data_IF_953349805811
#
_entry.id   IF_953349805811
#
_cell.length_a   1.000
_cell.length_b   1.000
_cell.length_c   1.000
_cell.angle_alpha   90.00
_cell.angle_beta   90.00
_cell.angle_gamma   90.00
#
_symmetry.space_group_name_H-M   'P 1'
#
loop_
_entity.id
_entity.type
_entity.pdbx_description
1 polymer ?
2 non-polymer ?
3 non-polymer ?
4 water ?
#
# COMPACT_ATOMS: atom_id res chain seq x y z
N UNK A 9 10.51 14.54 12.26
CA UNK A 9 9.80 15.35 11.21
C UNK A 9 8.77 14.58 10.37
N UNK A 10 7.83 13.93 11.05
CA UNK A 10 6.78 13.18 10.39
C UNK A 10 5.72 14.10 9.80
N UNK A 11 5.18 13.72 8.65
CA UNK A 11 4.38 14.65 7.84
C UNK A 11 3.56 13.87 6.82
N UNK A 12 2.28 14.22 6.71
CA UNK A 12 1.37 13.61 5.73
C UNK A 12 1.05 14.65 4.65
N UNK A 13 1.31 14.28 3.39
CA UNK A 13 1.06 15.18 2.25
C UNK A 13 0.21 14.45 1.23
N UNK A 14 -0.78 15.16 0.67
CA UNK A 14 -1.64 14.60 -0.36
C UNK A 14 -1.30 15.25 -1.70
N UNK A 15 -0.82 14.44 -2.66
CA UNK A 15 -0.17 14.92 -3.90
C UNK A 15 -0.79 14.28 -5.18
N UNK A 16 -0.46 14.80 -6.36
CA UNK A 16 -0.83 14.15 -7.60
C UNK A 16 0.39 13.84 -8.40
N UNK A 17 0.34 12.77 -9.16
CA UNK A 17 1.45 12.36 -9.99
C UNK A 17 1.56 10.86 -10.15
N UNK A 18 2.78 10.39 -10.43
CA UNK A 18 3.02 8.97 -10.69
C UNK A 18 3.58 8.35 -9.41
N UNK A 19 2.77 7.57 -8.74
CA UNK A 19 3.20 6.93 -7.48
C UNK A 19 4.52 6.19 -7.59
N UNK A 20 4.74 5.58 -8.75
CA UNK A 20 5.89 4.75 -8.98
C UNK A 20 7.18 5.56 -8.98
N UNK A 21 7.10 6.88 -9.14
CA UNK A 21 8.23 7.78 -9.13
C UNK A 21 8.52 8.42 -7.78
N UNK A 22 7.71 8.10 -6.77
CA UNK A 22 7.84 8.77 -5.51
C UNK A 22 9.28 8.45 -4.96
N UNK A 23 9.99 9.45 -4.47
CA UNK A 23 11.44 9.23 -4.11
C UNK A 23 11.61 8.81 -2.67
N UNK A 24 10.96 7.68 -2.36
CA UNK A 24 10.79 7.26 -0.97
C UNK A 24 11.33 5.87 -0.75
N UNK A 25 11.32 5.40 0.50
CA UNK A 25 11.88 4.08 0.85
C UNK A 25 10.92 2.97 0.53
N UNK A 26 9.60 3.25 0.57
CA UNK A 26 8.60 2.18 0.48
C UNK A 26 7.45 2.68 -0.38
N UNK A 27 6.95 1.81 -1.26
CA UNK A 27 5.72 2.05 -1.99
C UNK A 27 4.67 1.06 -1.56
N UNK A 28 3.45 1.55 -1.48
CA UNK A 28 2.26 0.67 -1.29
C UNK A 28 1.58 0.35 -2.60
N UNK A 29 1.36 -0.94 -2.81
CA UNK A 29 0.65 -1.51 -3.95
C UNK A 29 -0.65 -2.07 -3.39
N UNK A 30 -1.76 -1.78 -4.03
CA UNK A 30 -3.07 -2.28 -3.56
C UNK A 30 -3.37 -3.59 -4.31
N UNK A 31 -3.58 -4.67 -3.54
CA UNK A 31 -3.62 -5.99 -4.11
C UNK A 31 -4.87 -6.74 -3.66
N UNK A 32 -5.03 -7.90 -4.22
CA UNK A 32 -6.02 -8.89 -3.73
C UNK A 32 -5.28 -10.07 -3.14
N UNK A 33 -6.02 -11.06 -2.67
CA UNK A 33 -5.41 -12.17 -1.95
C UNK A 33 -5.31 -13.42 -2.77
N UNK A 34 -5.72 -13.36 -4.03
CA UNK A 34 -5.71 -14.55 -4.91
C UNK A 34 -4.58 -14.63 -5.94
N UNK A 35 -3.64 -13.68 -5.92
CA UNK A 35 -2.38 -13.83 -6.63
C UNK A 35 -2.41 -13.29 -8.02
N UNK A 36 -3.27 -12.30 -8.25
CA UNK A 36 -3.40 -11.68 -9.57
C UNK A 36 -3.12 -10.16 -9.51
N UNK A 37 -2.24 -9.68 -10.40
CA UNK A 37 -2.05 -8.24 -10.54
C UNK A 37 -2.39 -7.90 -11.96
N UNK A 38 -3.67 -7.70 -12.22
CA UNK A 38 -4.15 -7.61 -13.62
C UNK A 38 -4.61 -6.23 -14.05
N UNK A 39 -4.96 -5.38 -13.10
CA UNK A 39 -5.52 -4.07 -13.46
C UNK A 39 -5.16 -3.01 -12.47
N UNK A 40 -5.39 -1.75 -12.85
CA UNK A 40 -5.17 -0.65 -11.93
C UNK A 40 -3.75 -0.53 -11.43
N UNK A 41 -3.64 -0.12 -10.16
CA UNK A 41 -2.36 0.11 -9.57
C UNK A 41 -1.51 -1.16 -9.63
N UNK A 42 -2.13 -2.29 -9.33
CA UNK A 42 -1.36 -3.54 -9.18
C UNK A 42 -0.71 -3.90 -10.54
N UNK A 43 -1.44 -3.66 -11.64
CA UNK A 43 -0.87 -3.88 -12.97
C UNK A 43 0.39 -3.06 -13.20
N UNK A 44 0.38 -1.82 -12.76
CA UNK A 44 1.55 -0.94 -12.93
C UNK A 44 2.71 -1.49 -12.11
N UNK A 45 2.39 -1.93 -10.89
CA UNK A 45 3.40 -2.57 -10.02
C UNK A 45 3.93 -3.86 -10.59
N UNK A 46 3.08 -4.69 -11.18
CA UNK A 46 3.57 -5.93 -11.79
C UNK A 46 4.64 -5.65 -12.84
N UNK A 47 4.32 -4.69 -13.72
CA UNK A 47 5.25 -4.28 -14.84
C UNK A 47 6.55 -3.63 -14.35
N UNK A 48 6.47 -2.81 -13.28
CA UNK A 48 7.63 -2.07 -12.77
C UNK A 48 8.46 -2.91 -11.86
N UNK A 49 7.80 -3.86 -11.17
CA UNK A 49 8.46 -4.61 -10.12
C UNK A 49 8.19 -6.11 -10.25
N UNK A 50 8.79 -6.73 -11.26
CA UNK A 50 8.51 -8.15 -11.46
C UNK A 50 8.91 -9.10 -10.29
N UNK A 51 10.03 -8.83 -9.64
CA UNK A 51 10.43 -9.71 -8.54
C UNK A 51 9.43 -9.67 -7.36
N UNK A 52 8.87 -8.48 -7.09
CA UNK A 52 7.79 -8.32 -6.10
C UNK A 52 6.58 -9.11 -6.53
N UNK A 53 6.25 -9.06 -7.81
CA UNK A 53 5.07 -9.80 -8.30
C UNK A 53 5.24 -11.30 -8.09
N UNK A 54 6.40 -11.83 -8.45
CA UNK A 54 6.63 -13.28 -8.25
C UNK A 54 6.61 -13.65 -6.79
N UNK A 55 7.24 -12.82 -5.94
CA UNK A 55 7.20 -13.09 -4.51
C UNK A 55 5.79 -13.06 -3.94
N UNK A 56 5.00 -12.11 -4.43
CA UNK A 56 3.59 -11.97 -4.07
C UNK A 56 2.78 -13.19 -4.48
N UNK A 57 2.99 -13.68 -5.68
CA UNK A 57 2.30 -14.88 -6.14
C UNK A 57 2.59 -16.04 -5.20
N UNK A 58 3.87 -16.27 -4.90
CA UNK A 58 4.23 -17.32 -3.98
C UNK A 58 3.64 -17.14 -2.58
N UNK A 59 3.57 -15.89 -2.09
CA UNK A 59 3.01 -15.63 -0.75
C UNK A 59 1.51 -15.94 -0.76
N UNK A 60 0.86 -15.59 -1.85
CA UNK A 60 -0.58 -15.94 -1.97
C UNK A 60 -0.79 -17.45 -2.00
N UNK A 61 0.05 -18.18 -2.73
CA UNK A 61 -0.07 -19.66 -2.80
C UNK A 61 0.06 -20.27 -1.42
N UNK A 62 0.86 -19.65 -0.56
CA UNK A 62 1.05 -20.09 0.81
C UNK A 62 -0.07 -19.67 1.76
N UNK A 63 -0.99 -18.82 1.32
CA UNK A 63 -2.04 -18.29 2.19
C UNK A 63 -1.56 -17.16 3.12
N UNK A 64 -0.43 -16.56 2.76
CA UNK A 64 0.17 -15.57 3.59
C UNK A 64 -0.45 -14.19 3.42
N UNK A 65 -1.07 -13.96 2.27
CA UNK A 65 -1.66 -12.67 1.96
C UNK A 65 -3.13 -12.65 2.30
N UNK A 66 -3.47 -11.85 3.30
CA UNK A 66 -4.83 -11.82 3.83
C UNK A 66 -5.19 -10.42 4.17
N UNK A 67 -6.49 -10.19 4.31
CA UNK A 67 -6.97 -8.93 4.84
C UNK A 67 -6.30 -8.63 6.20
N UNK A 68 -5.78 -7.41 6.31
CA UNK A 68 -5.08 -6.93 7.51
C UNK A 68 -3.70 -7.47 7.64
N UNK A 69 -3.16 -8.08 6.57
CA UNK A 69 -1.83 -8.70 6.62
C UNK A 69 -1.07 -8.33 5.34
N UNK A 70 -0.37 -7.19 5.42
CA UNK A 70 0.43 -6.69 4.32
C UNK A 70 1.55 -7.65 4.01
N UNK A 71 1.77 -7.89 2.74
CA UNK A 71 2.92 -8.66 2.33
C UNK A 71 4.00 -7.71 1.83
N UNK A 72 5.14 -7.66 2.56
CA UNK A 72 6.24 -6.77 2.24
C UNK A 72 7.31 -7.51 1.47
N UNK A 73 7.75 -6.93 0.37
CA UNK A 73 8.89 -7.44 -0.38
C UNK A 73 10.07 -6.47 -0.25
N UNK A 74 11.23 -7.01 0.14
CA UNK A 74 12.45 -6.22 0.30
C UNK A 74 13.33 -6.35 -0.95
N UNK A 75 13.54 -5.25 -1.66
CA UNK A 75 14.33 -5.29 -2.87
C UNK A 75 15.82 -5.20 -2.54
N UNK A 76 16.14 -4.99 -1.29
CA UNK A 76 17.54 -4.98 -0.87
C UNK A 76 17.96 -3.61 -0.36
N UNK A 77 19.00 -3.59 0.48
CA UNK A 77 19.37 -2.35 1.14
C UNK A 77 19.85 -1.25 0.22
N UNK A 78 20.23 -1.56 -1.03
CA UNK A 78 20.73 -0.55 -1.96
C UNK A 78 19.67 -0.11 -2.95
N UNK A 79 18.45 -0.61 -2.78
CA UNK A 79 17.41 -0.36 -3.76
C UNK A 79 16.59 0.85 -3.37
N UNK A 80 15.93 1.43 -4.37
CA UNK A 80 14.91 2.45 -4.18
C UNK A 80 13.80 2.22 -5.19
N UNK A 81 12.56 2.18 -4.72
CA UNK A 81 12.20 1.94 -3.32
C UNK A 81 12.76 0.65 -2.81
N UNK A 82 13.11 0.61 -1.53
CA UNK A 82 13.60 -0.62 -0.97
C UNK A 82 12.46 -1.64 -0.77
N UNK A 83 11.30 -1.17 -0.34
CA UNK A 83 10.18 -2.05 0.01
C UNK A 83 8.99 -1.80 -0.84
N UNK A 84 8.34 -2.89 -1.21
CA UNK A 84 6.98 -2.87 -1.78
C UNK A 84 6.01 -3.47 -0.75
N UNK A 85 5.05 -2.65 -0.28
CA UNK A 85 4.08 -3.05 0.74
C UNK A 85 2.80 -3.42 -0.03
N UNK A 86 2.54 -4.71 -0.15
CA UNK A 86 1.43 -5.22 -0.96
C UNK A 86 0.25 -5.29 0.01
N UNK A 87 -0.64 -4.30 -0.14
CA UNK A 87 -1.77 -4.00 0.83
C UNK A 87 -3.05 -4.57 0.23
N UNK A 88 -3.58 -5.63 0.83
CA UNK A 88 -4.82 -6.19 0.30
C UNK A 88 -6.03 -5.27 0.55
N UNK A 89 -6.84 -4.98 -0.47
CA UNK A 89 -8.02 -4.18 -0.26
C UNK A 89 -9.25 -4.99 -0.55
N UNK A 90 -9.04 -6.20 -0.97
CA UNK A 90 -10.14 -7.09 -1.42
C UNK A 90 -9.61 -8.53 -1.52
N UNK A 91 -10.53 -9.50 -1.50
CA UNK A 91 -10.12 -10.88 -1.61
C UNK A 91 -9.83 -11.24 -3.06
N UNK A 92 -10.85 -11.17 -3.91
CA UNK A 92 -10.68 -11.53 -5.29
C UNK A 92 -10.60 -10.27 -6.11
N UNK A 93 -9.92 -10.38 -7.23
CA UNK A 93 -9.70 -9.22 -8.06
C UNK A 93 -10.96 -8.64 -8.68
N UNK A 94 -12.02 -9.44 -8.83
CA UNK A 94 -13.30 -8.92 -9.28
C UNK A 94 -14.14 -8.18 -8.27
N UNK A 95 -13.86 -8.38 -7.00
CA UNK A 95 -14.61 -7.75 -5.95
C UNK A 95 -14.23 -6.30 -5.87
N UNK A 96 -15.12 -5.48 -5.36
CA UNK A 96 -14.74 -4.08 -5.10
C UNK A 96 -13.77 -4.05 -3.91
N UNK A 97 -13.04 -2.95 -3.78
CA UNK A 97 -12.33 -2.71 -2.51
C UNK A 97 -13.37 -2.48 -1.42
N UNK A 98 -13.07 -2.84 -0.20
CA UNK A 98 -14.00 -2.72 0.87
C UNK A 98 -13.44 -1.90 2.03
N UNK A 99 -14.27 -1.04 2.61
CA UNK A 99 -13.75 -0.07 3.60
C UNK A 99 -13.16 -0.79 4.81
N UNK A 100 -13.81 -1.86 5.25
CA UNK A 100 -13.31 -2.63 6.41
C UNK A 100 -11.90 -3.16 6.16
N UNK A 101 -11.63 -3.58 4.94
CA UNK A 101 -10.39 -4.16 4.60
C UNK A 101 -9.31 -3.07 4.52
N UNK A 102 -9.68 -1.89 4.08
CA UNK A 102 -8.74 -0.73 4.08
C UNK A 102 -8.42 -0.35 5.54
N UNK A 103 -9.43 -0.37 6.40
CA UNK A 103 -9.20 -0.01 7.82
C UNK A 103 -8.23 -0.98 8.47
N UNK A 104 -8.45 -2.27 8.27
CA UNK A 104 -7.59 -3.29 8.87
C UNK A 104 -6.19 -3.19 8.23
N UNK A 105 -6.14 -2.92 6.91
CA UNK A 105 -4.86 -2.76 6.24
C UNK A 105 -4.05 -1.56 6.78
N UNK A 106 -4.75 -0.46 7.07
CA UNK A 106 -4.03 0.74 7.56
C UNK A 106 -3.37 0.50 8.95
N UNK A 107 -4.06 -0.24 9.83
CA UNK A 107 -3.49 -0.66 11.08
C UNK A 107 -2.21 -1.46 10.80
N UNK A 108 -2.26 -2.40 9.86
CA UNK A 108 -1.08 -3.20 9.61
C UNK A 108 0.00 -2.42 8.92
N UNK A 109 -0.40 -1.41 8.18
CA UNK A 109 0.58 -0.52 7.52
C UNK A 109 1.45 0.18 8.55
N UNK A 110 0.83 0.69 9.59
CA UNK A 110 1.54 1.29 10.70
C UNK A 110 2.48 0.25 11.30
N UNK A 111 1.98 -0.95 11.56
CA UNK A 111 2.82 -2.05 12.09
C UNK A 111 4.07 -2.29 11.26
N UNK A 112 3.94 -2.39 9.94
CA UNK A 112 5.07 -2.77 9.08
C UNK A 112 6.05 -1.62 8.98
N UNK A 113 5.53 -0.40 8.90
CA UNK A 113 6.41 0.82 8.87
C UNK A 113 7.29 0.82 10.11
N UNK A 114 6.67 0.57 11.27
CA UNK A 114 7.42 0.57 12.53
C UNK A 114 8.39 -0.56 12.63
N UNK A 115 7.99 -1.77 12.25
CA UNK A 115 8.84 -2.99 12.29
C UNK A 115 10.11 -2.79 11.48
N UNK A 116 9.94 -2.18 10.31
CA UNK A 116 10.99 -2.06 9.33
C UNK A 116 11.72 -0.72 9.45
N UNK A 117 11.31 0.15 10.39
CA UNK A 117 11.92 1.47 10.60
C UNK A 117 11.96 2.25 9.28
N UNK A 118 10.85 2.15 8.54
CA UNK A 118 10.70 2.91 7.29
C UNK A 118 10.49 4.38 7.57
N UNK A 119 11.24 5.27 6.86
CA UNK A 119 11.21 6.70 7.16
C UNK A 119 10.46 7.49 6.10
N UNK A 120 10.16 6.87 4.97
CA UNK A 120 9.33 7.54 3.95
C UNK A 120 8.58 6.51 3.14
N UNK A 121 7.32 6.82 2.82
CA UNK A 121 6.43 5.86 2.17
C UNK A 121 5.42 6.63 1.33
N UNK A 122 5.03 6.04 0.22
CA UNK A 122 4.00 6.60 -0.65
C UNK A 122 2.93 5.56 -0.91
N UNK A 123 1.71 6.07 -0.99
CA UNK A 123 0.51 5.26 -1.11
C UNK A 123 -0.37 5.80 -2.24
N UNK A 124 -1.10 4.89 -2.91
CA UNK A 124 -2.23 5.29 -3.71
C UNK A 124 -3.44 5.58 -2.83
N UNK A 125 -4.58 5.94 -3.45
CA UNK A 125 -5.71 6.30 -2.58
C UNK A 125 -6.54 5.09 -2.05
N UNK A 126 -5.89 3.95 -1.88
CA UNK A 126 -6.47 2.72 -1.32
C UNK A 126 -7.86 2.36 -1.79
N UNK A 127 -8.00 2.25 -3.09
CA UNK A 127 -9.21 1.78 -3.69
C UNK A 127 -10.29 2.85 -3.81
N UNK A 128 -9.97 4.07 -3.44
CA UNK A 128 -10.90 5.22 -3.51
C UNK A 128 -10.85 5.85 -4.88
N UNK A 129 -11.96 6.45 -5.26
CA UNK A 129 -12.03 7.17 -6.49
C UNK A 129 -12.48 6.30 -7.65
N UNK A 130 -12.90 6.98 -8.71
CA UNK A 130 -13.15 6.35 -9.97
C UNK A 130 -14.01 5.12 -9.85
N UNK A 131 -15.17 5.25 -9.18
CA UNK A 131 -16.11 4.16 -9.03
C UNK A 131 -15.88 3.28 -7.80
N UNK A 132 -14.82 3.57 -7.05
CA UNK A 132 -14.49 2.78 -5.89
C UNK A 132 -14.98 3.38 -4.58
N UNK A 133 -14.16 3.24 -3.52
CA UNK A 133 -14.56 3.73 -2.23
C UNK A 133 -14.63 5.26 -2.21
N UNK A 134 -15.39 5.82 -1.27
CA UNK A 134 -15.49 7.29 -1.18
C UNK A 134 -14.21 7.90 -0.61
N UNK A 135 -13.57 8.76 -1.40
CA UNK A 135 -12.28 9.29 -1.03
C UNK A 135 -12.27 10.09 0.27
N UNK A 136 -13.32 10.91 0.53
CA UNK A 136 -13.29 11.65 1.80
C UNK A 136 -13.11 10.75 3.03
N UNK A 137 -13.80 9.63 3.04
CA UNK A 137 -13.77 8.70 4.15
C UNK A 137 -12.46 7.94 4.19
N UNK A 138 -11.95 7.56 3.03
CA UNK A 138 -10.63 6.88 2.98
C UNK A 138 -9.54 7.86 3.42
N UNK A 139 -9.58 9.09 2.88
CA UNK A 139 -8.61 10.12 3.29
C UNK A 139 -8.64 10.30 4.82
N UNK A 140 -9.82 10.34 5.41
CA UNK A 140 -9.97 10.52 6.84
C UNK A 140 -9.31 9.38 7.63
N UNK A 141 -9.54 8.15 7.18
CA UNK A 141 -8.94 6.99 7.82
C UNK A 141 -7.43 6.97 7.66
N UNK A 142 -6.95 7.40 6.50
CA UNK A 142 -5.49 7.50 6.30
C UNK A 142 -4.91 8.51 7.29
N UNK A 143 -5.56 9.65 7.41
CA UNK A 143 -5.10 10.70 8.34
C UNK A 143 -5.06 10.21 9.77
N UNK A 144 -6.13 9.57 10.19
CA UNK A 144 -6.21 8.99 11.54
C UNK A 144 -5.09 8.00 11.78
N UNK A 145 -4.88 7.11 10.83
CA UNK A 145 -3.85 6.07 10.98
C UNK A 145 -2.41 6.62 10.92
N UNK A 146 -2.15 7.55 10.02
CA UNK A 146 -0.78 7.80 9.56
C UNK A 146 -0.25 9.18 9.94
N UNK A 147 -1.00 9.90 10.77
CA UNK A 147 -0.44 11.09 11.43
C UNK A 147 0.11 10.73 12.83
N UNK A 148 -0.17 9.49 13.28
CA UNK A 148 0.45 8.94 14.51
C UNK A 148 1.77 8.18 14.25
N UNK A 149 2.50 8.58 13.19
CA UNK A 149 3.81 8.05 12.88
C UNK A 149 4.84 9.14 13.06
N UNK A 150 5.67 8.96 14.05
CA UNK A 150 6.76 9.89 14.35
C UNK A 150 7.90 9.68 13.37
N UNK A 151 8.32 10.73 12.69
CA UNK A 151 9.52 10.69 11.87
C UNK A 151 9.35 10.13 10.47
N UNK A 152 8.11 9.86 10.08
CA UNK A 152 7.86 9.24 8.79
C UNK A 152 7.20 10.21 7.84
N UNK A 153 7.81 10.40 6.67
CA UNK A 153 7.19 11.25 5.61
C UNK A 153 6.28 10.40 4.77
N UNK A 154 4.98 10.70 4.77
CA UNK A 154 3.95 9.91 4.09
C UNK A 154 3.37 10.74 2.95
N UNK A 155 3.42 10.15 1.76
CA UNK A 155 2.89 10.81 0.58
C UNK A 155 1.76 10.01 0.05
N UNK A 156 0.61 10.66 -0.08
CA UNK A 156 -0.56 9.97 -0.56
C UNK A 156 -0.92 10.57 -1.88
N UNK A 157 -0.99 9.71 -2.88
CA UNK A 157 -1.33 10.13 -4.21
C UNK A 157 -2.85 10.14 -4.37
N UNK A 158 -3.39 11.29 -4.83
CA UNK A 158 -4.82 11.51 -4.89
C UNK A 158 -5.38 10.79 -6.11
N UNK A 159 -6.68 10.38 -6.04
CA UNK A 159 -7.36 9.73 -7.22
C UNK A 159 -7.31 10.54 -8.53
X LIG B 1 -7.22 -9.89 -14.34
X LIG B 1 -7.42 -8.56 -14.81
X LIG B 1 -6.88 -10.85 -15.48
X LIG B 1 -6.01 -10.22 -16.45
X LIG B 1 -6.24 -12.11 -14.91
X LIG B 1 -7.01 -13.27 -15.26
X LIG C 1 -1.11 7.81 -8.96
X LIG C 1 0.00 7.10 -9.55
X LIG C 1 -2.21 6.81 -8.57
X LIG C 1 -1.89 6.21 -7.31
X LIG C 1 -3.59 7.48 -8.45
X LIG C 1 -3.56 8.84 -8.91
X LIG D 1 -5.90 -6.87 -9.99
X LIG E 1 0.42 3.33 -9.88
X LIG F 1 10.97 -5.78 -7.42
#
# INVERSE_FOLDING_TARGET
MGHHHHHHGGMLRFVRGNLLEAPVEALVNTVNTVGVMGKGVALQFKRAFPDNYQAYVKACERGQVQIGRIFVYDRGPLAQPRYIFNFPTKKHWRHPSRMEYVEEGLKDLVCRIQELRVRSIALPPLGAGNGGLPWPEVKQRIQEALEALEGVEVWVYEPVENPKA
GOL C1 O1 C2 O2 C3 O3
GOL C1 O1 C2 O2 C3 O3
CL CL
CL CL
CL CL
#
